data_IF_795301400340
#
_entry.id   IF_795301400340
#
_cell.length_a   1.000
_cell.length_b   1.000
_cell.length_c   1.000
_cell.angle_alpha   90.00
_cell.angle_beta   90.00
_cell.angle_gamma   90.00
#
_symmetry.space_group_name_H-M   'P 1'
#
loop_
_entity.id
_entity.type
_entity.pdbx_description
1 polymer ?
#
# COMPACT_ATOMS: atom_id res chain seq x y z
N UNK A 1 -21.39 -15.38 68.67
CA UNK A 1 -20.46 -14.92 67.62
C UNK A 1 -19.87 -15.49 66.73
N UNK A 2 -20.75 -15.52 65.56
CA UNK A 2 -20.43 -16.19 64.42
C UNK A 2 -19.18 -15.52 63.18
N UNK A 3 -18.13 -16.00 63.55
CA UNK A 3 -17.08 -15.44 62.08
C UNK A 3 -17.43 -16.13 60.80
N UNK A 4 -17.66 -15.40 60.16
CA UNK A 4 -17.34 -15.23 58.42
C UNK A 4 -15.55 -15.45 58.16
N UNK A 5 -15.99 -16.71 57.57
CA UNK A 5 -14.80 -16.90 56.38
C UNK A 5 -14.38 -15.84 55.33
N UNK A 6 -13.28 -15.40 54.99
CA UNK A 6 -13.36 -14.18 54.40
C UNK A 6 -12.65 -15.55 52.82
N UNK A 7 -13.36 -15.38 51.62
CA UNK A 7 -12.91 -15.78 50.41
C UNK A 7 -11.85 -15.49 49.97
N UNK A 8 -10.59 -15.68 49.96
CA UNK A 8 -9.55 -14.97 49.03
C UNK A 8 -9.89 -15.69 47.66
N UNK A 9 -10.23 -14.80 46.76
CA UNK A 9 -10.19 -14.77 45.30
C UNK A 9 -8.29 -14.99 44.87
N UNK A 10 -8.12 -15.47 44.54
CA UNK A 10 -6.56 -15.66 43.58
C UNK A 10 -7.07 -14.94 42.05
N UNK A 11 -6.55 -13.76 41.56
CA UNK A 11 -6.84 -13.40 40.49
C UNK A 11 -5.49 -13.94 39.67
N UNK A 12 -5.72 -15.12 38.98
CA UNK A 12 -4.43 -15.63 38.09
C UNK A 12 -4.39 -14.39 36.89
N UNK A 13 -3.62 -13.24 37.04
CA UNK A 13 -3.97 -12.56 35.59
C UNK A 13 -2.84 -13.86 35.10
N UNK A 14 -3.27 -13.89 33.70
CA UNK A 14 -2.85 -14.36 32.38
C UNK A 14 -1.59 -13.58 32.11
N UNK A 15 -0.81 -14.01 32.44
CA UNK A 15 0.85 -13.41 31.46
C UNK A 15 0.32 -13.71 30.30
N UNK A 16 0.30 -12.63 28.82
CA UNK A 16 0.58 -13.02 27.43
C UNK A 16 1.95 -14.00 27.19
N UNK A 17 1.37 -15.12 26.82
CA UNK A 17 2.42 -15.86 26.09
C UNK A 17 2.70 -15.68 24.94
N UNK A 18 3.88 -14.82 25.06
CA UNK A 18 5.22 -14.41 23.94
C UNK A 18 4.95 -15.15 23.00
N UNK A 19 4.45 -15.28 21.85
CA UNK A 19 4.52 -16.28 20.49
C UNK A 19 6.13 -16.34 20.28
N UNK A 20 6.23 -17.10 20.37
CA UNK A 20 8.53 -18.09 20.03
C UNK A 20 7.89 -17.68 18.55
N UNK A 21 8.92 -16.64 18.32
CA UNK A 21 9.52 -16.35 16.85
C UNK A 21 9.70 -17.55 16.53
N UNK A 22 9.12 -17.85 14.85
CA UNK A 22 9.31 -19.05 14.20
C UNK A 22 10.61 -19.13 12.82
N UNK A 23 11.17 -19.73 12.34
CA UNK A 23 12.04 -19.80 11.25
C UNK A 23 11.27 -19.87 10.04
N UNK A 24 10.86 -19.12 9.23
CA UNK A 24 9.83 -19.50 8.47
C UNK A 24 10.41 -19.21 6.50
N UNK A 25 11.45 -20.54 6.33
CA UNK A 25 12.06 -20.39 5.52
C UNK A 25 13.44 -19.24 5.11
N UNK A 26 14.38 -18.94 6.12
CA UNK A 26 15.53 -18.16 6.73
C UNK A 26 14.87 -17.03 7.20
N UNK A 27 13.95 -16.42 7.55
CA UNK A 27 13.38 -15.42 7.92
C UNK A 27 12.48 -15.97 9.52
N UNK A 28 12.81 -14.92 10.30
CA UNK A 28 12.04 -15.31 11.58
C UNK A 28 10.77 -14.51 11.93
N UNK A 29 9.77 -15.10 12.10
CA UNK A 29 8.16 -14.48 12.14
C UNK A 29 7.53 -15.07 13.29
N UNK A 30 7.04 -14.03 13.83
CA UNK A 30 6.08 -14.47 15.08
C UNK A 30 5.03 -15.87 14.61
N UNK A 31 4.45 -15.86 13.15
CA UNK A 31 3.72 -16.58 12.99
C UNK A 31 4.10 -17.55 11.24
N UNK A 32 4.58 -18.41 10.67
CA UNK A 32 5.10 -18.85 9.30
C UNK A 32 3.60 -18.94 8.58
N UNK A 33 3.85 -17.82 7.52
CA UNK A 33 2.95 -17.58 6.30
C UNK A 33 2.56 -18.82 6.00
N UNK A 34 1.21 -19.00 5.43
CA UNK A 34 0.51 -20.27 4.99
C UNK A 34 -0.21 -19.90 3.66
N UNK A 35 -0.61 -20.27 3.14
CA UNK A 35 0.01 -21.83 2.20
C UNK A 35 1.60 -21.36 1.97
N UNK A 36 2.58 -22.86 2.14
CA UNK A 36 3.26 -22.60 2.13
C UNK A 36 3.57 -23.08 0.51
N UNK A 37 4.43 -22.53 -0.36
CA UNK A 37 4.55 -23.29 -1.57
C UNK A 37 6.22 -23.86 -1.77
N UNK A 38 5.95 -25.22 -2.27
CA UNK A 38 7.41 -25.54 -2.24
C UNK A 38 8.00 -24.79 -3.40
N UNK A 39 7.26 -24.66 -4.68
CA UNK A 39 8.08 -24.26 -5.60
C UNK A 39 7.68 -22.68 -6.18
N UNK A 40 8.52 -21.93 -6.56
CA UNK A 40 8.34 -20.40 -6.40
C UNK A 40 8.40 -20.08 -8.10
N UNK A 41 7.22 -19.23 -8.16
CA UNK A 41 7.82 -18.83 -9.92
C UNK A 41 8.90 -17.88 -9.92
N UNK A 42 9.63 -17.63 -11.05
CA UNK A 42 11.22 -16.83 -11.18
C UNK A 42 10.65 -15.27 -11.15
N UNK A 43 10.62 -14.89 -10.12
CA UNK A 43 10.69 -13.34 -10.39
C UNK A 43 10.54 -12.28 -11.19
N UNK A 44 11.55 -12.91 -11.90
CA UNK A 44 12.30 -11.86 -12.86
C UNK A 44 10.81 -11.89 -14.09
N UNK A 45 10.08 -12.89 -14.49
CA UNK A 45 9.40 -13.54 -15.69
C UNK A 45 7.55 -12.85 -14.61
N UNK A 46 7.76 -11.96 -13.24
CA UNK A 46 6.69 -11.23 -13.46
C UNK A 46 5.57 -10.97 -14.03
N UNK A 47 6.17 -10.04 -14.57
CA UNK A 47 4.86 -9.43 -16.02
C UNK A 47 4.49 -10.56 -16.64
N UNK A 48 4.99 -11.73 -16.93
CA UNK A 48 4.30 -12.78 -17.55
C UNK A 48 3.90 -14.37 -16.95
N UNK A 49 3.69 -14.08 -15.80
CA UNK A 49 2.98 -15.05 -15.09
C UNK A 49 1.92 -15.49 -15.10
N UNK A 50 1.35 -16.65 -15.33
CA UNK A 50 -0.09 -17.19 -15.40
C UNK A 50 -0.51 -16.87 -14.06
N UNK A 51 -2.20 -17.37 -14.49
CA UNK A 51 -3.34 -16.86 -13.22
C UNK A 51 -2.45 -17.81 -11.86
N UNK A 52 -2.14 -19.02 -11.99
CA UNK A 52 -1.86 -19.72 -10.71
C UNK A 52 -0.19 -19.55 -10.72
N UNK A 53 1.12 -18.98 -11.23
CA UNK A 53 1.85 -18.13 -11.04
C UNK A 53 1.78 -17.07 -9.85
N UNK A 54 0.29 -16.32 -10.67
CA UNK A 54 0.38 -15.06 -9.76
C UNK A 54 -0.18 -15.12 -8.69
N UNK A 55 -0.85 -16.23 -8.07
CA UNK A 55 -1.13 -16.76 -6.61
C UNK A 55 -0.19 -16.80 -6.32
N UNK A 56 0.11 -17.74 -6.97
CA UNK A 56 1.67 -18.23 -5.59
C UNK A 56 2.78 -17.84 -5.43
N UNK A 57 3.42 -16.88 -6.69
CA UNK A 57 4.17 -15.61 -6.50
C UNK A 57 3.74 -14.45 -5.39
N UNK A 58 2.16 -14.20 -5.63
CA UNK A 58 2.49 -12.82 -5.01
C UNK A 58 2.04 -13.17 -3.30
N UNK A 59 1.67 -14.27 -3.13
CA UNK A 59 1.96 -14.60 -1.10
C UNK A 59 3.08 -15.57 -0.82
N UNK A 60 3.94 -15.30 -1.59
CA UNK A 60 5.29 -15.71 -1.47
C UNK A 60 6.44 -14.46 -2.08
N UNK A 61 5.86 -13.51 -2.18
CA UNK A 61 6.77 -12.66 -3.08
C UNK A 61 7.99 -11.85 -2.14
N UNK A 62 7.73 -12.36 -0.35
CA UNK A 62 8.95 -12.04 0.47
C UNK A 62 9.79 -13.03 0.73
N UNK A 63 9.68 -13.96 -0.42
CA UNK A 63 10.83 -15.51 -0.33
C UNK A 63 11.48 -14.90 -1.73
N UNK A 64 11.13 -13.74 -2.62
CA UNK A 64 11.81 -14.09 -4.23
C UNK A 64 13.28 -12.77 -3.84
N UNK A 65 12.83 -12.08 -2.47
CA UNK A 65 14.09 -10.94 -2.45
C UNK A 65 14.59 -11.28 -1.08
N UNK A 66 15.86 -10.57 -1.06
CA UNK A 66 16.15 -10.74 0.82
C UNK A 66 15.23 -9.61 1.24
N UNK A 67 14.34 -9.91 2.66
CA UNK A 67 13.94 -9.07 3.61
C UNK A 67 14.26 -8.84 4.78
N UNK A 68 13.79 -7.30 4.87
CA UNK A 68 13.56 -6.88 6.26
C UNK A 68 12.29 -7.66 6.93
N UNK A 69 12.39 -7.93 8.09
CA UNK A 69 11.53 -8.17 8.58
C UNK A 69 11.09 -6.52 9.53
N UNK A 70 9.70 -6.70 9.70
CA UNK A 70 9.30 -5.51 10.58
C UNK A 70 8.50 -6.34 11.57
N UNK A 71 8.32 -6.28 12.64
CA UNK A 71 7.68 -6.56 13.94
C UNK A 71 6.53 -5.62 14.45
N UNK A 72 5.14 -6.54 14.59
CA UNK A 72 3.76 -6.68 15.04
C UNK A 72 4.33 -5.77 17.16
N UNK A 73 3.51 -5.33 17.97
CA UNK A 73 3.83 -4.99 19.02
C UNK A 73 2.76 -6.03 19.78
N UNK A 74 2.01 -5.26 20.50
CA UNK A 74 0.69 -5.74 21.40
C UNK A 74 -0.78 -5.15 20.27
N UNK A 75 -0.95 -6.35 19.58
CA UNK A 75 -2.11 -6.58 18.76
C UNK A 75 -3.83 -5.61 18.86
N UNK A 76 -4.36 -5.27 18.21
CA UNK A 76 -5.47 -4.40 18.60
C UNK A 76 -6.45 -5.08 17.85
N UNK A 77 -7.14 -6.28 18.14
CA UNK A 77 -8.30 -6.96 17.47
C UNK A 77 -9.56 -6.06 16.77
N UNK A 78 -9.74 -6.74 15.14
CA UNK A 78 -10.40 -6.04 14.97
C UNK A 78 -11.78 -6.89 15.22
N UNK A 79 -12.64 -6.13 16.05
CA UNK A 79 -14.32 -6.57 16.16
C UNK A 79 -14.91 -6.77 15.20
N UNK A 80 -15.93 -7.61 14.95
CA UNK A 80 -16.90 -7.48 14.28
C UNK A 80 -17.65 -6.57 14.25
N UNK A 81 -18.28 -6.13 13.03
CA UNK A 81 -19.15 -5.16 12.93
C UNK A 81 -20.90 -5.40 13.14
N UNK A 82 -21.41 -4.99 13.50
CA UNK A 82 -23.01 -5.19 13.60
C UNK A 82 -23.48 -5.64 12.82
N UNK A 83 -23.94 -4.44 11.66
CA UNK A 83 -24.15 -4.44 10.49
C UNK A 83 -23.04 -5.32 9.52
N UNK A 84 -23.59 -6.65 8.96
CA UNK A 84 -22.92 -7.26 8.12
C UNK A 84 -23.01 -7.18 6.98
N UNK A 85 -21.64 -7.34 5.61
CA UNK A 85 -22.29 -7.06 4.39
C UNK A 85 -23.07 -8.73 3.73
N UNK A 86 -24.18 -8.37 3.55
CA UNK A 86 -24.70 -9.56 2.90
C UNK A 86 -25.27 -9.58 1.48
N UNK A 87 -25.29 -8.64 0.89
CA UNK A 87 -25.95 -8.63 -0.53
C UNK A 87 -25.63 -7.69 -1.60
N UNK A 88 -24.41 -7.30 -1.89
CA UNK A 88 -23.60 -6.54 -2.10
C UNK A 88 -24.01 -6.82 -4.04
N UNK A 89 -24.96 -5.79 -4.60
CA UNK A 89 -24.48 -6.01 -6.29
C UNK A 89 -24.52 -4.72 -6.89
N UNK A 90 -23.92 -4.88 -8.36
CA UNK A 90 -23.85 -3.89 -9.01
C UNK A 90 -24.29 -4.31 -10.60
N UNK A 91 -24.47 -3.56 -11.10
CA UNK A 91 -25.34 -3.42 -12.71
C UNK A 91 -24.31 -3.43 -13.69
N UNK A 92 -23.79 -3.61 -14.73
CA UNK A 92 -22.80 -3.20 -15.39
C UNK A 92 -23.49 -3.97 -17.44
N UNK A 93 -23.66 -3.53 -17.91
CA UNK A 93 -23.75 -3.92 -19.40
C UNK A 93 -25.30 -4.50 -19.13
N UNK A 94 -26.32 -3.97 -18.61
CA UNK A 94 -27.45 -4.11 -18.13
C UNK A 94 -27.71 -5.53 -17.16
N UNK A 95 -26.80 -6.11 -16.92
CA UNK A 95 -26.35 -7.58 -15.77
C UNK A 95 -26.38 -6.87 -14.78
N UNK A 96 -26.93 -7.47 -14.11
CA UNK A 96 -26.64 -7.73 -12.56
C UNK A 96 -25.82 -8.54 -11.93
N UNK A 97 -24.08 -8.41 -11.22
CA UNK A 97 -23.69 -8.89 -10.29
C UNK A 97 -23.79 -9.12 -9.20
N UNK A 98 -23.42 -10.16 -8.72
CA UNK A 98 -23.52 -10.57 -7.14
C UNK A 98 -21.80 -10.45 -6.67
N UNK A 99 -21.35 -9.79 -5.04
CA UNK A 99 -20.07 -9.93 -4.54
C UNK A 99 -19.68 -11.79 -4.87
N UNK A 100 -20.11 -12.48 -5.05
CA UNK A 100 -19.95 -13.81 -5.46
C UNK A 100 -19.37 -13.64 -7.09
N UNK A 101 -19.78 -13.19 -7.78
CA UNK A 101 -19.87 -13.36 -9.23
C UNK A 101 -18.29 -12.15 -9.29
N UNK A 102 -18.47 -11.04 -8.94
CA UNK A 102 -17.50 -10.23 -8.74
C UNK A 102 -16.06 -10.82 -8.23
N UNK A 103 -16.13 -11.51 -7.06
CA UNK A 103 -14.81 -12.46 -6.84
C UNK A 103 -14.14 -13.47 -7.74
N UNK A 104 -15.54 -13.89 -8.58
CA UNK A 104 -14.73 -14.54 -9.60
C UNK A 104 -13.76 -13.78 -10.76
N UNK A 105 -15.09 -12.69 -11.13
CA UNK A 105 -14.86 -12.31 -12.24
C UNK A 105 -13.38 -11.32 -12.00
N UNK A 106 -13.13 -10.72 -10.83
CA UNK A 106 -11.75 -10.15 -10.42
C UNK A 106 -10.74 -10.88 -9.81
N UNK A 107 -10.60 -11.88 -9.90
CA UNK A 107 -9.59 -13.34 -9.58
C UNK A 107 -9.10 -12.54 -8.24
N UNK A 108 -10.52 -12.24 -7.46
CA UNK A 108 -10.05 -12.14 -5.81
C UNK A 108 -9.44 -13.22 -4.69
N UNK A 109 -8.30 -13.49 -4.67
CA UNK A 109 -7.55 -13.78 -3.66
C UNK A 109 -7.65 -13.51 -2.16
N UNK A 110 -8.37 -12.44 -1.78
CA UNK A 110 -8.56 -11.88 -0.66
C UNK A 110 -8.92 -10.49 -0.75
N UNK A 111 -10.47 -9.94 0.04
CA UNK A 111 -10.67 -8.86 0.54
C UNK A 111 -11.54 -8.80 1.81
N UNK A 112 -10.93 -7.62 2.22
CA UNK A 112 -11.38 -7.42 3.25
C UNK A 112 -12.43 -6.05 3.49
N UNK A 113 -13.42 -5.97 4.66
CA UNK A 113 -14.42 -4.56 4.31
C UNK A 113 -14.48 -4.14 5.78
N UNK A 114 -13.93 -3.05 6.20
CA UNK A 114 -14.45 -2.53 7.57
C UNK A 114 -15.32 -1.29 7.29
N UNK A 115 -16.15 -1.76 8.27
CA UNK A 115 -17.24 -0.22 8.89
C UNK A 115 -16.88 0.42 10.19
N UNK A 116 -16.76 1.40 10.25
CA UNK A 116 -16.78 2.42 12.18
C UNK A 116 -15.77 1.49 12.44
N UNK A 117 -14.22 1.22 11.21
CA UNK A 117 -13.02 0.33 12.19
C UNK A 117 -13.53 -1.55 12.81
N UNK A 118 -14.50 -1.82 12.31
CA UNK A 118 -15.30 -2.68 12.52
C UNK A 118 -15.37 -3.87 10.99
N UNK A 119 -15.14 -5.34 11.36
CA UNK A 119 -15.14 -6.29 9.89
C UNK A 119 -16.75 -6.55 9.96
N UNK A 120 -17.29 -5.28 8.42
CA UNK A 120 -18.25 -5.82 8.26
C UNK A 120 -18.55 -6.95 7.14
N UNK A 121 -17.34 -7.91 6.10
CA UNK A 121 -17.13 -8.73 6.05
C UNK A 121 -15.52 -9.19 5.39
N UNK A 122 -15.84 -10.36 5.51
CA UNK A 122 -13.80 -10.68 5.46
C UNK A 122 -14.41 -11.91 3.98
N UNK A 123 -13.13 -11.99 2.89
CA UNK A 123 -13.10 -13.47 2.47
C UNK A 123 -11.66 -13.63 1.88
N UNK A 124 -11.63 -14.68 2.10
CA UNK A 124 -9.51 -15.46 1.55
C UNK A 124 -10.20 -16.50 0.63
N UNK A 125 -9.61 -16.60 -0.66
CA UNK A 125 -9.86 -17.05 -2.03
C UNK A 125 -8.55 -17.95 -1.96
N UNK A 126 -8.13 -19.00 -2.87
CA UNK A 126 -7.24 -19.42 -3.28
C UNK A 126 -6.05 -20.20 -2.02
N UNK A 127 -6.70 -20.72 -1.24
CA UNK A 127 -5.86 -21.17 -0.02
C UNK A 127 -5.30 -20.63 0.86
N UNK A 128 -5.17 -18.96 0.74
CA UNK A 128 -5.15 -17.80 2.19
C UNK A 128 -5.78 -18.11 3.25
N UNK A 129 -5.01 -17.95 3.60
CA UNK A 129 -5.35 -17.49 5.61
C UNK A 129 -5.24 -16.72 6.23
N UNK A 130 -5.50 -16.46 7.62
CA UNK A 130 -5.38 -15.17 8.20
C UNK A 130 -3.96 -15.13 8.44
N UNK A 131 -3.02 -15.60 8.10
CA UNK A 131 -1.49 -15.81 8.44
C UNK A 131 -0.74 -15.54 6.67
N UNK A 132 -1.53 -15.23 5.40
CA UNK A 132 -0.97 -15.01 4.55
C UNK A 132 -0.54 -14.04 4.12
N UNK A 133 1.22 -13.76 4.02
CA UNK A 133 1.71 -12.40 3.46
C UNK A 133 1.11 -11.84 1.81
N UNK A 134 0.87 -11.01 1.73
CA UNK A 134 0.64 -10.77 0.26
C UNK A 134 1.66 -9.60 -0.08
N UNK A 135 1.87 -9.71 -1.63
CA UNK A 135 2.74 -8.34 -1.57
C UNK A 135 1.47 -7.24 -2.39
N UNK A 136 2.32 -6.08 -1.89
CA UNK A 136 1.13 -4.70 -1.90
C UNK A 136 1.56 -4.64 -3.22
N UNK A 137 2.78 -5.07 -4.11
CA UNK A 137 3.17 -3.82 -5.28
C UNK A 137 2.70 -2.40 -5.03
N UNK A 138 2.53 -1.55 -6.15
CA UNK A 138 2.79 -0.01 -5.99
C UNK A 138 1.61 0.35 -4.43
N UNK A 139 0.72 -0.13 -3.97
CA UNK A 139 0.58 -0.20 -2.52
C UNK A 139 1.42 0.22 -1.44
N UNK A 140 2.36 -0.61 -1.44
CA UNK A 140 3.40 -0.27 -0.53
C UNK A 140 4.10 1.64 -0.89
N UNK A 141 3.99 2.49 -2.03
CA UNK A 141 3.84 3.74 -2.48
C UNK A 141 3.43 4.54 -0.89
N UNK A 142 2.39 4.12 -1.21
CA UNK A 142 1.11 4.91 0.11
C UNK A 142 1.27 4.55 1.51
N UNK A 143 1.77 3.54 1.68
CA UNK A 143 2.49 3.11 3.00
C UNK A 143 4.14 4.19 3.02
N UNK A 144 4.87 4.53 2.07
CA UNK A 144 6.11 5.00 2.07
C UNK A 144 5.69 6.47 2.58
N UNK A 145 4.71 7.00 1.46
CA UNK A 145 4.06 8.12 1.81
C UNK A 145 3.73 8.64 2.81
N UNK A 146 3.21 7.78 3.50
CA UNK A 146 2.48 7.54 5.45
C UNK A 146 3.86 7.87 6.12
N UNK A 147 4.68 6.91 5.99
CA UNK A 147 5.91 7.40 6.40
C UNK A 147 7.06 8.21 6.57
N UNK A 148 6.47 9.27 5.35
CA UNK A 148 7.40 10.84 5.01
C UNK A 148 6.42 11.54 6.10
N UNK A 149 4.97 11.18 6.11
CA UNK A 149 4.79 12.24 6.72
C UNK A 149 5.12 11.66 8.36
N UNK A 150 4.79 10.56 9.15
CA UNK A 150 5.36 10.30 10.08
C UNK A 150 7.06 11.21 10.18
N UNK A 151 7.75 10.73 9.40
CA UNK A 151 9.07 11.65 9.47
C UNK A 151 9.15 12.92 9.84
N UNK A 152 8.17 13.61 9.04
CA UNK A 152 7.70 15.29 8.70
C UNK A 152 7.39 15.67 10.83
N UNK A 153 6.47 14.98 10.80
CA UNK A 153 5.64 14.76 12.53
C UNK A 153 6.53 14.78 13.48
N UNK A 154 7.58 13.61 13.03
CA UNK A 154 9.13 13.69 14.32
C UNK A 154 10.39 14.65 13.82
N UNK A 155 10.06 15.28 13.11
CA UNK A 155 11.36 16.65 12.69
C UNK A 155 12.44 15.51 11.85
N UNK A 156 12.05 14.66 11.24
CA UNK A 156 13.14 13.98 10.95
C UNK A 156 13.44 14.19 9.53
N UNK A 157 12.04 15.14 8.60
CA UNK A 157 12.29 15.35 7.75
C UNK A 157 11.97 16.80 7.92
N UNK A 158 12.39 17.75 7.45
CA UNK A 158 11.69 19.44 8.03
C UNK A 158 10.27 19.72 7.21
N UNK A 159 10.49 19.68 5.77
CA UNK A 159 9.78 20.32 5.12
C UNK A 159 9.38 19.32 4.10
N UNK A 160 8.14 19.50 3.19
CA UNK A 160 7.72 18.88 1.67
C UNK A 160 8.46 19.55 1.03
N UNK A 161 8.38 20.84 1.16
CA UNK A 161 9.62 22.14 0.46
C UNK A 161 11.12 22.29 0.34
N UNK A 162 11.60 20.93 0.80
CA UNK A 162 13.14 20.73 1.06
C UNK A 162 13.53 20.22 -0.10
N UNK A 163 14.23 20.35 -0.77
CA UNK A 163 15.33 20.06 -2.10
C UNK A 163 15.34 18.47 -1.24
N UNK A 164 15.64 17.44 -2.26
CA UNK A 164 16.00 16.12 -2.34
C UNK A 164 17.43 16.16 -1.71
N UNK A 165 17.87 16.97 -2.30
CA UNK A 165 19.40 17.42 -3.01
C UNK A 165 19.92 17.25 -1.44
N UNK A 166 19.13 17.66 -0.18
CA UNK A 166 19.25 18.46 1.78
C UNK A 166 19.16 16.83 2.29
N UNK A 167 18.93 15.79 1.69
CA UNK A 167 18.89 14.79 2.19
C UNK A 167 19.82 13.45 1.58
N UNK A 168 20.25 13.90 0.20
CA UNK A 168 20.56 13.29 -0.67
C UNK A 168 21.47 14.22 -2.01
N UNK A 169 22.63 14.98 -0.85
CA UNK A 169 23.69 15.36 -2.02
C UNK A 169 24.20 14.84 -3.21
N UNK A 170 24.27 13.48 -3.44
CA UNK A 170 25.12 13.52 -4.33
C UNK A 170 23.86 13.57 -5.62
N UNK A 171 22.78 13.91 -5.49
CA UNK A 171 22.10 14.14 -6.73
C UNK A 171 22.49 15.57 -7.67
N UNK A 172 23.13 16.25 -6.65
CA UNK A 172 23.22 17.76 -7.18
C UNK A 172 23.82 17.57 -8.57
N UNK A 173 23.45 18.18 -9.57
CA UNK A 173 23.78 18.05 -10.98
C UNK A 173 23.34 17.25 -11.78
N UNK A 174 22.35 16.17 -11.19
CA UNK A 174 21.72 15.06 -11.80
C UNK A 174 20.16 15.89 -12.83
N UNK A 175 19.50 15.48 -13.11
CA UNK A 175 18.27 15.73 -13.11
C UNK A 175 17.00 15.91 -12.02
N UNK A 176 17.70 15.11 -11.37
CA UNK A 176 16.85 15.46 -9.67
C UNK A 176 17.30 16.48 -9.14
N UNK A 177 18.49 17.25 -8.98
CA UNK A 177 18.43 18.47 -8.54
C UNK A 177 17.26 19.63 -8.87
N UNK A 178 17.38 20.49 -7.71
CA UNK A 178 16.36 21.39 -7.70
C UNK A 178 14.90 20.74 -7.42
N UNK A 179 14.58 19.07 -7.39
CA UNK A 179 13.37 19.08 -6.96
C UNK A 179 13.35 19.00 -5.38
N UNK A 180 11.64 19.08 -4.95
CA UNK A 180 11.61 19.25 -3.75
C UNK A 180 10.95 17.92 -3.37
N UNK A 181 10.79 17.43 -2.36
CA UNK A 181 10.20 16.35 -1.61
C UNK A 181 8.88 16.65 -2.03
N UNK A 182 8.37 17.22 -1.96
CA UNK A 182 6.74 17.74 -2.34
C UNK A 182 6.20 16.88 -3.88
N UNK A 183 7.46 17.27 -4.89
CA UNK A 183 7.05 17.43 -6.40
C UNK A 183 7.41 15.98 -6.78
N UNK A 184 8.90 15.22 -5.26
CA UNK A 184 8.83 13.69 -6.01
C UNK A 184 7.70 12.79 -5.16
N UNK A 185 6.75 13.51 -4.22
CA UNK A 185 5.78 12.79 -3.45
C UNK A 185 4.63 12.38 -4.40
N UNK A 186 4.56 14.07 -4.86
CA UNK A 186 3.45 14.21 -6.26
C UNK A 186 2.97 13.60 -7.39
N UNK A 187 4.66 12.77 -7.70
CA UNK A 187 5.26 12.33 -9.34
C UNK A 187 4.95 14.06 -10.16
N UNK A 188 5.45 14.93 -9.88
CA UNK A 188 5.69 15.96 -10.86
C UNK A 188 6.80 16.19 -10.87
N UNK A 189 7.87 15.41 -10.49
CA UNK A 189 9.39 16.01 -10.77
C UNK A 189 10.16 16.49 -11.65
N UNK A 190 9.58 16.21 -12.94
CA UNK A 190 9.95 16.41 -14.16
C UNK A 190 11.03 15.73 -14.88
N UNK A 191 11.32 14.33 -14.10
CA UNK A 191 12.42 13.82 -14.66
C UNK A 191 11.83 12.52 -15.57
N UNK A 192 12.44 12.30 -16.52
CA UNK A 192 11.88 11.32 -17.40
C UNK A 192 11.20 9.71 -16.45
N UNK A 193 10.35 9.17 -17.48
CA UNK A 193 9.82 7.76 -16.30
C UNK A 193 9.38 7.23 -17.59
N UNK A 194 9.66 5.79 -18.07
CA UNK A 194 8.55 5.20 -19.00
C UNK A 194 8.14 4.03 -17.90
N UNK A 195 7.23 4.00 -17.69
CA UNK A 195 6.02 2.82 -17.08
C UNK A 195 5.42 1.76 -17.51
N UNK A 196 5.57 1.86 -18.90
CA UNK A 196 5.18 0.80 -19.69
C UNK A 196 5.16 -0.04 -19.08
N UNK A 197 4.60 -1.45 -18.63
CA UNK A 197 4.36 -2.80 -18.05
C UNK A 197 4.31 -3.56 -19.28
N UNK A 198 4.32 -3.71 -20.75
CA UNK A 198 4.06 -4.19 -22.05
C UNK A 198 5.82 -3.81 -22.54
N UNK A 199 6.18 -2.94 -22.33
CA UNK A 199 7.43 -2.80 -23.07
C UNK A 199 8.72 -2.93 -22.10
N UNK A 200 9.74 -4.38 -22.96
CA UNK A 200 10.30 -4.59 -21.93
C UNK A 200 11.95 -3.64 -21.94
N UNK A 201 11.54 -2.69 -22.64
CA UNK A 201 12.64 -1.97 -22.61
C UNK A 201 12.60 -0.56 -21.72
N UNK A 202 11.01 -0.53 -21.26
CA UNK A 202 11.00 0.43 -20.65
C UNK A 202 11.77 0.71 -19.66
N UNK A 203 11.88 1.95 -18.59
CA UNK A 203 12.62 2.22 -17.14
C UNK A 203 11.75 1.36 -16.30
N UNK A 204 11.02 0.86 -15.97
CA UNK A 204 9.88 -0.02 -15.21
C UNK A 204 10.66 -1.46 -15.20
N UNK A 205 10.68 -2.07 -16.83
CA UNK A 205 11.06 -3.55 -17.27
C UNK A 205 12.77 -3.40 -16.73
N UNK A 206 13.15 -2.46 -17.06
CA UNK A 206 15.22 -2.58 -16.54
C UNK A 206 15.40 -2.11 -14.66
N UNK A 207 14.15 -1.25 -14.34
CA UNK A 207 14.61 -1.80 -12.88
C UNK A 207 14.38 -3.27 -12.46
N UNK A 208 12.98 -4.08 -12.63
CA UNK A 208 12.75 -5.10 -12.29
C UNK A 208 13.91 -5.96 -12.87
N UNK A 209 14.45 -6.10 -13.58
CA UNK A 209 14.84 -6.78 -14.05
C UNK A 209 16.54 -6.73 -13.54
N UNK A 210 17.01 -5.55 -12.98
CA UNK A 210 18.27 -5.14 -12.34
C UNK A 210 17.77 -5.55 -10.63
N UNK A 211 16.12 -5.48 -10.13
CA UNK A 211 15.89 -5.97 -8.91
C UNK A 211 16.23 -8.02 -8.77
N UNK A 212 16.10 -8.53 -10.08
CA UNK A 212 16.31 -9.81 -9.61
C UNK A 212 18.05 -10.27 -9.81
N UNK A 213 18.97 -9.48 -9.45
CA UNK A 213 20.08 -9.70 -9.84
C UNK A 213 21.17 -9.22 -8.62
N UNK A 214 22.30 -9.81 -8.76
CA UNK A 214 23.05 -9.79 -7.45
C UNK A 214 23.63 -8.07 -7.47
N UNK A 215 24.08 -7.32 -6.63
CA UNK A 215 24.03 -5.77 -6.71
C UNK A 215 23.03 -4.84 -7.71
N UNK A 216 21.57 -5.69 -7.02
CA UNK A 216 20.56 -5.00 -7.44
C UNK A 216 20.71 -3.35 -7.33
N UNK A 217 20.58 -3.06 -6.18
CA UNK A 217 20.61 -1.75 -5.43
C UNK A 217 21.22 -0.46 -6.30
N UNK A 218 23.08 -0.66 -6.60
CA UNK A 218 23.60 -0.32 -7.14
C UNK A 218 22.90 0.00 -8.77
N UNK A 219 22.58 -1.20 -9.70
CA UNK A 219 22.10 -1.38 -10.82
C UNK A 219 20.83 -0.55 -10.79
N UNK A 220 20.04 -0.30 -9.80
CA UNK A 220 18.27 0.53 -9.76
C UNK A 220 19.10 1.54 -9.35
N UNK A 221 20.09 2.50 -8.95
CA UNK A 221 20.36 3.50 -8.45
C UNK A 221 20.92 4.09 -9.74
N UNK A 222 22.08 3.39 -10.07
CA UNK A 222 22.27 3.96 -11.86
C UNK A 222 21.32 4.16 -12.63
N UNK A 223 20.32 3.60 -12.84
CA UNK A 223 19.47 3.75 -13.55
C UNK A 223 18.21 5.05 -13.30
N UNK A 224 18.15 4.91 -11.91
CA UNK A 224 17.08 6.41 -11.30
C UNK A 224 18.56 7.77 -11.64
N UNK A 225 19.18 7.76 -11.02
CA UNK A 225 20.01 9.02 -11.22
C UNK A 225 20.72 9.27 -12.35
N UNK A 226 20.87 8.50 -13.47
CA UNK A 226 21.36 7.96 -15.24
C UNK A 226 20.11 8.93 -15.93
N UNK A 227 18.83 9.16 -15.46
CA UNK A 227 17.53 9.58 -16.33
C UNK A 227 18.19 11.36 -16.36
N UNK A 228 17.19 11.49 -17.83
CA UNK A 228 17.37 13.13 -18.18
C UNK A 228 16.11 13.82 -17.67
N UNK A 229 15.83 15.63 -17.37
CA UNK A 229 15.00 16.27 -17.07
C UNK A 229 13.82 15.80 -18.42
N UNK A 230 12.80 16.00 -18.30
CA UNK A 230 12.23 16.28 -19.48
C UNK A 230 11.11 17.87 -19.18
N UNK A 231 10.38 18.07 -18.45
CA UNK A 231 10.03 18.86 -17.94
C UNK A 231 10.85 19.58 -16.66
N UNK A 232 10.35 21.02 -16.08
CA UNK A 232 10.24 21.86 -15.23
C UNK A 232 9.66 20.92 -14.23
N UNK A 233 10.38 21.02 -13.01
CA UNK A 233 9.78 20.24 -11.77
C UNK A 233 8.38 21.40 -11.27
N UNK A 234 7.41 20.39 -11.07
CA UNK A 234 6.35 20.62 -10.12
C UNK A 234 5.01 21.36 -11.77
N UNK A 235 5.54 20.66 -12.67
CA UNK A 235 4.35 21.40 -13.91
C UNK A 235 3.67 20.48 -14.94
N UNK A 236 4.30 19.08 -14.44
CA UNK A 236 3.79 18.06 -15.16
C UNK A 236 3.65 16.96 -14.29
N UNK A 237 2.32 16.23 -13.96
CA UNK A 237 2.52 14.69 -13.49
C UNK A 237 2.71 13.61 -14.40
N UNK A 238 3.86 12.85 -13.37
CA UNK A 238 3.78 11.72 -14.78
C UNK A 238 4.22 10.67 -13.54
N UNK A 239 3.35 9.28 -13.62
CA UNK A 239 3.96 8.09 -12.32
C UNK A 239 4.63 7.82 -12.81
N UNK A 240 5.79 7.29 -11.33
CA UNK A 240 7.05 6.87 -11.57
C UNK A 240 7.46 6.30 -10.66
N UNK A 241 7.78 4.70 -10.55
CA UNK A 241 8.33 3.64 -9.43
C UNK A 241 9.89 4.00 -9.19
N UNK A 242 10.21 4.95 -10.20
CA UNK A 242 11.76 5.30 -10.49
C UNK A 242 11.64 6.44 -9.30
N UNK A 243 10.91 7.27 -9.37
CA UNK A 243 10.61 8.44 -8.18
C UNK A 243 10.18 7.62 -6.82
N UNK A 244 9.54 7.07 -6.81
CA UNK A 244 8.85 6.50 -5.57
C UNK A 244 10.13 5.71 -5.07
N UNK A 245 11.31 5.11 -5.40
CA UNK A 245 12.16 4.12 -5.03
C UNK A 245 13.46 5.05 -4.98
N UNK A 246 13.14 6.28 -5.15
CA UNK A 246 14.32 7.70 -4.90
C UNK A 246 13.42 7.78 -2.89
N UNK A 247 12.30 8.33 -3.17
CA UNK A 247 11.53 8.94 -2.04
C UNK A 247 12.08 7.73 -1.24
N UNK A 248 11.88 6.35 -0.70
CA UNK A 248 12.14 5.62 0.20
C UNK A 248 13.53 5.71 0.30
N UNK A 249 14.84 5.81 -0.96
CA UNK A 249 16.08 5.82 -0.46
C UNK A 249 15.82 7.08 0.86
N UNK A 250 15.45 8.58 0.07
CA UNK A 250 15.75 9.74 0.93
C UNK A 250 15.19 9.56 2.22
N UNK A 251 13.81 8.80 2.35
CA UNK A 251 12.89 8.34 3.50
C UNK A 251 14.22 7.48 4.64
N UNK A 252 14.98 6.76 4.13
CA UNK A 252 16.09 5.61 4.99
C UNK A 252 17.26 6.96 5.75
N UNK A 253 17.72 7.22 4.60
CA UNK A 253 18.78 8.39 4.57
C UNK A 253 18.14 9.49 5.93
N UNK A 254 16.85 10.39 6.08
CA UNK A 254 16.72 11.11 6.90
C UNK A 254 16.67 10.66 8.00
N UNK A 255 15.50 9.28 8.39
CA UNK A 255 15.87 8.77 9.64
C UNK A 255 16.77 8.00 9.80
N UNK A 256 17.41 7.53 8.94
CA UNK A 256 18.78 6.55 9.52
C UNK A 256 18.30 5.48 9.49
N UNK A 257 17.13 4.40 9.04
CA UNK A 257 17.26 3.33 9.16
C UNK A 257 16.08 2.60 7.93
N UNK A 258 16.75 1.28 7.80
CA UNK A 258 15.82 1.01 6.85
C UNK A 258 14.17 1.11 6.64
N UNK A 259 13.24 1.32 5.74
CA UNK A 259 12.33 1.39 5.41
C UNK A 259 11.25 0.72 6.23
N UNK A 260 11.49 -0.67 6.49
CA UNK A 260 10.95 -1.92 7.49
C UNK A 260 11.30 -1.61 8.92
N UNK A 261 12.42 -1.36 9.33
CA UNK A 261 12.18 -0.40 10.71
C UNK A 261 12.25 0.67 11.27
N UNK A 262 11.68 1.24 10.26
CA UNK A 262 10.98 2.51 10.55
C UNK A 262 10.06 2.76 10.42
N UNK A 263 9.07 1.86 9.49
CA UNK A 263 7.28 1.18 10.03
C UNK A 263 7.07 0.53 11.16
N UNK A 264 8.48 -0.23 11.81
CA UNK A 264 8.10 -1.17 12.78
C UNK A 264 7.75 0.36 14.24
N UNK A 265 8.73 0.62 14.12
CA UNK A 265 9.08 1.80 15.54
C UNK A 265 7.90 2.66 15.50
N UNK A 266 7.72 3.57 14.41
CA UNK A 266 6.48 4.48 13.85
C UNK A 266 5.14 4.65 13.97
N UNK A 267 4.90 3.37 13.04
CA UNK A 267 3.88 3.09 12.56
C UNK A 267 3.12 1.64 13.34
N UNK A 268 4.38 0.85 12.97
CA UNK A 268 3.16 -0.86 13.24
C UNK A 268 3.17 -1.17 14.03
N UNK A 269 3.69 -0.69 15.26
CA UNK A 269 3.76 -1.52 16.75
C UNK A 269 2.72 -0.54 17.52
N UNK A 270 2.79 0.62 17.22
CA UNK A 270 2.22 1.90 17.82
C UNK A 270 0.58 1.83 17.38
N UNK A 271 0.37 1.63 15.94
CA UNK A 271 -1.04 1.05 15.24
C UNK A 271 -1.78 -0.42 15.77
N UNK A 272 -1.06 -0.95 16.67
CA UNK A 272 -1.57 -2.22 17.30
C UNK A 272 -1.36 -3.29 15.90
N UNK A 273 -0.92 -3.64 14.79
CA UNK A 273 -0.86 -4.34 14.29
C UNK A 273 -0.68 -5.77 14.55
N UNK A 274 -1.49 -6.89 14.25
CA UNK A 274 -1.36 -8.52 14.58
C UNK A 274 -0.30 -9.43 13.84
N UNK A 275 0.42 -8.80 12.72
CA UNK A 275 1.38 -10.06 12.63
C UNK A 275 2.74 -9.15 12.06
N UNK A 276 3.68 -9.48 12.02
CA UNK A 276 5.12 -9.20 11.51
C UNK A 276 4.69 -9.40 10.12
N UNK A 277 5.16 -8.69 9.38
CA UNK A 277 5.54 -8.45 8.19
C UNK A 277 6.80 -8.66 7.19
N UNK A 278 6.90 -8.31 6.26
CA UNK A 278 8.24 -8.60 5.23
C UNK A 278 8.41 -7.48 4.12
N UNK A 279 9.43 -6.27 4.61
CA UNK A 279 9.75 -5.46 3.24
C UNK A 279 10.66 -6.39 2.43
N UNK A 280 10.75 -6.23 0.91
CA UNK A 280 11.57 -6.19 0.37
C UNK A 280 12.82 -5.25 0.45
N UNK A 281 14.36 -5.76 0.61
CA UNK A 281 15.28 -5.49 0.76
C UNK A 281 16.47 -5.50 -0.89
N UNK A 282 17.14 -4.74 -0.84
CA UNK A 282 18.46 -4.95 -1.93
C UNK A 282 19.75 -5.68 -1.06
N UNK A 283 19.74 -5.77 0.20
CA UNK A 283 20.27 -6.01 0.99
C UNK A 283 19.72 -6.23 2.36
N UNK A 284 20.12 -7.21 3.14
CA UNK A 284 19.39 -7.09 4.78
C UNK A 284 19.96 -6.52 5.56
N UNK A 285 18.71 -5.90 6.06
CA UNK A 285 19.01 -4.16 6.97
C UNK A 285 19.65 -2.66 6.13
N UNK A 286 19.44 -3.52 4.82
CA UNK A 286 19.82 -1.86 4.00
C UNK A 286 18.82 -1.92 2.54
N UNK A 287 18.70 -0.52 2.47
CA UNK A 287 18.31 -0.12 1.46
C UNK A 287 16.63 -0.74 0.92
N UNK A 288 15.67 -0.74 1.50
CA UNK A 288 14.30 -1.35 1.65
C UNK A 288 14.10 -0.74 0.21
N UNK A 289 13.09 -1.74 -0.46
CA UNK A 289 12.13 -1.01 -1.90
C UNK A 289 11.79 -0.20 -1.92
N UNK A 290 11.54 1.39 -1.79
CA UNK A 290 10.61 2.54 -1.80
C UNK A 290 9.28 2.41 -2.83
N UNK A 291 9.27 1.56 -3.63
CA UNK A 291 8.11 1.45 -4.84
C UNK A 291 7.14 0.38 -5.09
N UNK A 292 7.83 -0.79 -3.99
CA UNK A 292 6.80 -2.18 -3.88
C UNK A 292 7.68 -2.76 -2.77
N UNK A 293 7.34 -3.93 -2.13
CA UNK A 293 7.70 -4.79 -1.83
C UNK A 293 7.54 -4.76 -0.21
N UNK A 294 6.59 -3.91 0.05
CA UNK A 294 5.82 -4.49 1.87
C UNK A 294 4.88 -5.63 1.17
N UNK A 295 4.93 -6.49 2.53
CA UNK A 295 4.37 -7.72 2.39
C UNK A 295 3.53 -8.15 3.46
N UNK A 296 2.48 -7.84 3.59
CA UNK A 296 1.79 -7.83 4.98
C UNK A 296 0.12 -8.77 4.78
N UNK A 297 -0.58 -9.51 6.45
CA UNK A 297 -1.64 -10.18 6.12
C UNK A 297 -2.68 -8.90 5.77
N UNK A 298 -3.75 -9.59 5.35
CA UNK A 298 -5.38 -8.97 5.04
C UNK A 298 -5.96 -8.20 5.73
N UNK A 299 -5.81 -8.58 7.17
CA UNK A 299 -6.51 -7.38 7.89
C UNK A 299 -5.15 -6.24 8.83
N UNK A 300 -3.72 -6.47 8.91
CA UNK A 300 -2.99 -5.84 8.83
C UNK A 300 -2.78 -4.63 7.73
N UNK A 301 -2.86 -5.19 6.32
CA UNK A 301 -3.45 -3.83 5.57
C UNK A 301 -4.94 -3.05 5.59
N UNK A 302 -5.88 -4.19 6.42
CA UNK A 302 -7.06 -3.29 7.06
C UNK A 302 -6.52 -2.21 8.00
N UNK A 303 -5.85 -2.43 9.08
CA UNK A 303 -5.64 -1.79 10.14
C UNK A 303 -5.17 -0.10 9.72
N UNK A 304 -4.30 -0.71 9.18
CA UNK A 304 -3.36 0.54 7.60
C UNK A 304 -4.40 1.21 7.14
N UNK A 305 -5.58 0.72 6.27
CA UNK A 305 -5.95 1.39 5.68
C UNK A 305 -7.20 2.42 6.94
N UNK A 306 -7.76 1.75 8.08
CA UNK A 306 -8.27 2.12 9.67
C UNK A 306 -7.23 3.58 10.13
N UNK A 307 -6.02 3.30 10.06
CA UNK A 307 -5.39 4.21 10.52
C UNK A 307 -5.42 5.62 9.74
N UNK A 308 -5.65 5.41 8.38
CA UNK A 308 -5.53 6.30 7.54
C UNK A 308 -7.36 6.58 7.50
N UNK A 309 -8.22 6.38 7.74
CA UNK A 309 -9.82 6.67 7.99
C UNK A 309 -9.33 7.46 8.99
N UNK A 310 -8.77 7.04 10.14
CA UNK A 310 -8.58 8.38 11.72
C UNK A 310 -7.76 9.46 10.88
N UNK A 311 -7.46 9.42 9.92
CA UNK A 311 -6.78 10.95 9.68
C UNK A 311 -5.21 11.06 10.34
N UNK A 312 -4.97 9.92 10.35
CA UNK A 312 -3.60 9.33 11.27
C UNK A 312 -3.12 9.29 12.36
N UNK A 313 -4.32 8.82 13.30
CA UNK A 313 -4.57 8.74 14.52
C UNK A 313 -4.60 7.71 15.15
N UNK A 314 -3.64 7.80 15.92
CA UNK A 314 -3.73 5.45 16.63
C UNK A 314 -4.82 5.77 17.75
N UNK A 315 -5.67 4.27 17.71
CA UNK A 315 -6.80 4.34 18.73
C UNK A 315 -6.61 5.08 20.41
N UNK A 316 -5.54 5.41 20.97
CA UNK A 316 -5.77 6.11 21.71
C UNK A 316 -5.16 7.93 21.44
N UNK A 317 -6.21 8.19 20.56
CA UNK A 317 -5.90 9.93 19.79
C UNK A 317 -4.17 10.51 19.32
N UNK A 318 -3.65 9.35 19.72
CA UNK A 318 -1.64 10.20 19.27
C UNK A 318 -2.13 10.43 17.43
N UNK A 319 -1.76 11.63 17.43
CA UNK A 319 -1.06 12.15 15.88
C UNK A 319 0.05 11.79 15.37
N UNK A 320 0.06 10.47 14.80
CA UNK A 320 1.22 10.53 14.02
C UNK A 320 1.66 11.46 13.00
N UNK A 321 0.85 11.61 11.97
CA UNK A 321 1.25 12.21 10.76
C UNK A 321 0.81 14.13 11.09
N UNK A 322 1.46 15.12 9.94
CA UNK A 322 1.08 16.59 10.34
C UNK A 322 -0.45 16.53 9.80
N UNK A 323 -1.47 17.41 10.89
CA UNK A 323 -2.60 17.32 10.41
C UNK A 323 -3.13 17.86 8.94
N UNK A 324 -4.25 17.16 8.78
CA UNK A 324 -4.39 17.30 6.91
C UNK A 324 -3.50 17.04 6.59
N UNK A 325 -2.70 15.91 6.40
CA UNK A 325 -2.03 14.90 5.96
C UNK A 325 -2.72 14.47 4.81
N UNK A 326 -3.91 13.68 4.87
CA UNK A 326 -4.76 12.92 3.84
C UNK A 326 -5.26 13.64 3.48
N UNK A 327 -5.71 14.83 3.51
CA UNK A 327 -6.49 16.27 3.01
C UNK A 327 -5.28 17.04 1.70
N UNK A 328 -4.21 16.96 2.37
CA UNK A 328 -3.30 17.10 0.93
C UNK A 328 -3.27 15.98 0.31
N UNK A 329 -3.23 14.71 0.97
CA UNK A 329 -2.79 13.80 -0.18
C UNK A 329 -4.21 13.91 -1.38
N UNK A 330 -5.23 14.17 -0.94
CA UNK A 330 -6.74 14.16 -1.69
C UNK A 330 -6.53 15.48 -2.63
N UNK A 331 -5.64 16.52 -2.17
CA UNK A 331 -5.71 17.70 -3.19
C UNK A 331 -5.56 17.63 -4.54
N UNK A 332 -6.34 18.53 -5.57
CA UNK A 332 -5.81 18.96 -6.32
C UNK A 332 -5.21 19.91 -6.66
N UNK A 333 -3.90 20.15 -7.54
CA UNK A 333 -3.41 20.69 -8.30
C UNK A 333 -3.39 20.92 -9.69
N UNK A 334 -2.92 22.21 -10.23
CA UNK A 334 -2.83 22.60 -11.68
C UNK A 334 -1.63 21.26 -12.64
N UNK A 335 -0.25 20.40 -11.77
CA UNK A 335 0.43 20.00 -11.62
C UNK A 335 -0.09 19.02 -12.06
N UNK A 336 -1.00 18.35 -10.97
CA UNK A 336 -1.89 16.88 -11.18
C UNK A 336 -2.85 16.99 -12.51
N UNK A 337 -3.35 17.86 -12.66
CA UNK A 337 -4.49 17.88 -13.67
C UNK A 337 -3.91 17.54 -15.18
N UNK A 338 -2.68 16.92 -15.05
CA UNK A 338 -2.25 16.25 -16.51
C UNK A 338 -2.58 15.12 -16.17
N UNK A 339 -3.40 14.66 -15.22
CA UNK A 339 -3.67 13.01 -15.29
C UNK A 339 -3.71 12.32 -16.75
N UNK A 340 -2.95 11.34 -17.12
CA UNK A 340 -3.00 10.84 -18.77
C UNK A 340 -4.23 10.19 -18.96
N UNK A 341 -4.82 9.83 -19.91
CA UNK A 341 -5.94 9.31 -20.53
C UNK A 341 -5.93 7.41 -20.37
N UNK A 342 -4.59 7.48 -19.93
CA UNK A 342 -4.28 5.86 -18.72
C UNK A 342 -4.71 5.84 -17.51
N UNK A 343 -4.73 7.09 -16.75
CA UNK A 343 -5.68 7.12 -15.85
C UNK A 343 -6.66 7.95 -15.29
N UNK A 344 -7.57 7.82 -15.63
CA UNK A 344 -9.13 8.21 -15.57
C UNK A 344 -9.71 8.28 -14.54
N UNK A 345 -9.45 7.02 -13.85
CA UNK A 345 -9.61 7.19 -12.14
C UNK A 345 -10.18 8.25 -11.31
N UNK A 346 -8.90 9.28 -11.90
CA UNK A 346 -8.78 10.44 -10.42
C UNK A 346 -7.70 10.87 -10.89
N UNK A 347 -7.39 11.78 -9.63
CA UNK A 347 -6.26 12.85 -9.35
C UNK A 347 -5.23 11.71 -8.30
N UNK A 348 -3.81 12.39 -8.16
CA UNK A 348 -2.98 11.64 -7.62
C UNK A 348 -2.49 12.55 -6.89
N UNK A 349 -2.32 12.72 -5.05
CA UNK A 349 -1.80 13.42 -4.25
C UNK A 349 -0.90 12.39 -3.70
N UNK A 350 0.31 12.42 -3.30
CA UNK A 350 1.00 12.42 -2.01
C UNK A 350 1.05 10.80 -2.24
N UNK A 351 1.26 10.13 -3.18
CA UNK A 351 1.32 8.53 -3.16
C UNK A 351 0.02 7.95 -3.26
N UNK A 352 -1.00 8.85 -3.13
CA UNK A 352 -2.30 8.19 -3.07
C UNK A 352 -3.36 8.22 -4.43
N UNK A 353 -3.85 7.98 -5.18
CA UNK A 353 -4.93 8.71 -6.18
C UNK A 353 -6.12 8.38 -5.73
N UNK A 354 -7.06 9.38 -5.92
CA UNK A 354 -8.65 10.19 -5.39
C UNK A 354 -9.26 9.71 -6.11
N UNK A 355 -10.70 9.67 -6.11
CA UNK A 355 -11.49 10.01 -6.99
C UNK A 355 -12.28 11.41 -7.17
N UNK A 356 -11.57 12.64 -5.99
CA UNK A 356 -12.43 14.23 -6.25
C UNK A 356 -12.06 14.69 -7.46
N UNK A 357 -13.03 14.84 -8.45
CA UNK A 357 -12.85 14.96 -9.76
C UNK A 357 -13.14 16.82 -9.90
N UNK A 358 -12.65 17.49 -9.66
CA UNK A 358 -13.28 18.94 -9.99
C UNK A 358 -14.08 18.93 -11.11
N UNK A 359 -14.58 20.14 -11.17
CA UNK A 359 -16.08 20.40 -12.68
C UNK A 359 -15.56 20.61 -13.45
N UNK A 360 -14.33 21.30 -13.55
CA UNK A 360 -13.41 21.67 -14.90
C UNK A 360 -12.11 20.72 -15.35
N UNK A 361 -12.47 19.79 -14.66
CA UNK A 361 -11.19 18.50 -15.03
C UNK A 361 -11.90 18.04 -16.83
N UNK A 362 -10.93 18.08 -17.68
CA UNK A 362 -10.89 17.49 -19.04
C UNK A 362 -10.30 15.97 -19.26
N UNK A 363 -11.33 15.46 -19.51
CA UNK A 363 -10.32 13.76 -20.19
C UNK A 363 -10.84 12.83 -18.97
N UNK A 364 -10.80 12.96 -17.87
CA UNK A 364 -11.32 12.73 -16.64
C UNK A 364 -12.67 11.63 -16.81
N UNK A 365 -12.73 10.15 -16.36
CA UNK A 365 -14.03 9.71 -16.65
C UNK A 365 -14.42 9.51 -15.06
N UNK A 366 -16.10 9.95 -15.04
CA UNK A 366 -16.07 10.01 -13.43
C UNK A 366 -16.41 8.52 -13.60
N UNK A 367 -15.68 7.90 -11.95
CA UNK A 367 -15.54 6.74 -11.27
C UNK A 367 -16.63 7.00 -10.75
N UNK A 368 -17.17 5.49 -10.34
CA UNK A 368 -18.81 5.95 -9.82
C UNK A 368 -18.35 6.26 -8.36
N UNK A 369 -19.26 7.37 -7.84
CA UNK A 369 -19.40 8.33 -6.73
C UNK A 369 -20.17 7.82 -5.86
N UNK A 370 -21.00 6.92 -5.89
CA UNK A 370 -21.83 6.90 -4.61
C UNK A 370 -21.19 5.90 -3.62
N UNK A 371 -20.69 6.77 -2.11
CA UNK A 371 -20.43 6.71 -1.14
C UNK A 371 -18.78 6.51 -1.57
N UNK A 372 -18.42 6.75 -2.43
CA UNK A 372 -17.02 7.07 -2.82
C UNK A 372 -16.21 8.11 -2.61
N UNK A 373 -17.13 8.96 -3.21
CA UNK A 373 -16.98 10.36 -3.03
C UNK A 373 -15.85 10.98 -2.11
N UNK A 374 -14.21 11.53 -2.05
CA UNK A 374 -13.09 12.08 -2.16
C UNK A 374 -13.10 11.13 -0.97
N UNK A 375 -12.42 9.43 -1.55
CA UNK A 375 -12.28 8.36 -1.18
C UNK A 375 -9.95 8.33 -1.75
N UNK A 376 -9.67 8.13 -0.63
CA UNK A 376 -7.96 7.92 -1.15
C UNK A 376 -7.98 6.53 -1.22
N UNK A 377 -7.43 6.12 -2.87
CA UNK A 377 -6.90 4.54 -3.37
C UNK A 377 -5.10 4.48 -3.30
N UNK A 378 -5.02 3.57 -2.59
CA UNK A 378 -3.64 2.88 -2.96
C UNK A 378 -3.93 2.11 -3.53
N UNK A 379 -3.24 1.81 -4.72
CA UNK A 379 -3.05 0.69 -5.94
C UNK A 379 -1.98 0.30 -6.24
N UNK A 380 -1.99 -1.02 -6.59
CA UNK A 380 -1.02 -2.07 -7.52
C UNK A 380 -1.63 -2.78 -8.33
N UNK A 381 -0.25 -2.59 -9.06
CA UNK A 381 -0.77 -3.79 -10.40
C UNK A 381 -1.37 -5.09 -9.92
N UNK A 382 -2.06 -5.75 -11.00
CA UNK A 382 -3.01 -6.87 -10.68
C UNK A 382 -3.88 -6.61 -9.80
N UNK A 383 -4.53 -5.45 -9.33
CA UNK A 383 -5.60 -5.38 -8.30
C UNK A 383 -5.31 -5.15 -6.91
N UNK A 384 -4.08 -4.84 -6.85
CA UNK A 384 -3.86 -4.27 -4.98
C UNK A 384 -4.78 -3.25 -5.01
N UNK A 385 -5.68 -3.29 -3.52
CA UNK A 385 -6.22 -2.39 -3.22
C UNK A 385 -6.73 -1.72 -2.21
N UNK A 386 -6.08 -0.55 -1.27
CA UNK A 386 -6.83 -0.06 0.08
C UNK A 386 -7.28 0.96 -0.65
N UNK A 387 -8.84 0.89 -0.37
CA UNK A 387 -9.89 2.02 -0.18
C UNK A 387 -9.85 2.23 0.38
N UNK A 388 -9.74 3.81 0.96
CA UNK A 388 -10.29 4.32 2.02
C UNK A 388 -11.53 5.62 1.89
N UNK A 389 -12.63 5.48 2.12
CA UNK A 389 -13.32 6.80 2.14
C UNK A 389 -13.28 7.23 3.67
N UNK A 390 -12.90 8.38 4.06
CA UNK A 390 -12.88 8.87 5.58
C UNK A 390 -14.28 9.36 6.07
N UNK A 391 -15.13 10.21 4.94
CA UNK A 391 -16.49 10.56 5.24
C UNK A 391 -17.22 9.33 5.77
N UNK A 392 -17.24 8.22 5.25
CA UNK A 392 -17.85 7.09 5.43
C UNK A 392 -17.38 5.97 6.15
N UNK A 393 -16.24 6.57 7.03
CA UNK A 393 -15.31 5.71 7.63
C UNK A 393 -15.33 4.30 7.35
N UNK A 394 -15.02 3.88 5.89
CA UNK A 394 -15.29 2.71 5.35
C UNK A 394 -13.85 2.09 4.55
N UNK A 395 -13.48 1.54 5.45
CA UNK A 395 -11.95 0.80 4.68
C UNK A 395 -12.57 -0.77 3.34
N UNK A 396 -11.87 -0.80 2.71
CA UNK A 396 -12.06 -1.93 1.47
C UNK A 396 -10.24 -2.56 1.16
N UNK A 397 -9.84 -3.41 1.08
CA UNK A 397 -8.88 -4.03 0.89
C UNK A 397 -9.17 -4.93 -0.14
N UNK A 398 -8.54 -5.26 -1.16
CA UNK A 398 -8.45 -6.13 -1.84
C UNK A 398 -6.66 -6.61 -2.43
N UNK A 399 -6.83 -8.24 -2.03
CA UNK A 399 -5.84 -8.93 -3.12
C UNK A 399 -6.69 -9.69 -4.33
N UNK A 400 -5.95 -8.99 -5.36
CA UNK A 400 -6.35 -9.61 -6.99
C UNK A 400 -5.13 -10.29 -7.65
N UNK A 401 -5.60 -11.32 -8.17
CA UNK A 401 -4.13 -11.48 -9.70
C UNK A 401 -5.37 -11.16 -11.03
N UNK A 402 -5.48 -10.11 -11.32
CA UNK A 402 -6.27 -9.83 -12.36
C UNK A 402 -5.31 -10.20 -13.79
N UNK A 403 -5.37 -10.68 -15.22
CA UNK A 403 -4.82 -10.83 -16.26
C UNK A 403 -3.91 -10.04 -16.44
N UNK A 404 -4.35 -8.49 -16.56
CA UNK A 404 -3.11 -7.61 -16.76
C UNK A 404 -2.51 -6.82 -15.79
N UNK A 405 -1.14 -6.79 -15.94
CA UNK A 405 -1.03 -5.67 -14.71
C UNK A 405 -1.78 -4.85 -14.75
N UNK A 406 -1.72 -3.88 -15.28
CA UNK A 406 -3.00 -2.31 -15.68
C UNK A 406 -3.83 -2.89 -16.74
N UNK A 407 -4.93 -3.17 -16.60
CA UNK A 407 -5.93 -3.50 -17.37
C UNK A 407 -6.50 -1.96 -18.14
N UNK A 408 -7.42 -1.56 -19.16
CA UNK A 408 -8.22 -0.37 -19.33
C UNK A 408 -8.95 -0.27 -18.43
N UNK A 409 -9.11 1.34 -17.90
CA UNK A 409 -10.23 1.76 -17.29
C UNK A 409 -11.97 0.59 -17.27
N UNK A 410 -11.80 0.33 -18.57
CA UNK A 410 -13.32 -0.18 -18.32
C UNK A 410 -13.65 -1.26 -18.36
N UNK A 411 -12.20 -1.98 -17.67
CA UNK A 411 -12.34 -3.56 -17.82
C UNK A 411 -13.02 -3.66 -16.07
N UNK A 412 -11.56 -4.21 -14.89
CA UNK A 412 -11.10 -4.50 -13.57
C UNK A 412 -11.87 -3.30 -13.13
N UNK A 413 -10.81 -2.16 -13.43
CA UNK A 413 -11.07 -1.43 -12.28
C UNK A 413 -12.81 -0.21 -12.02
N UNK A 414 -13.14 -0.27 -13.40
CA UNK A 414 -14.91 -0.50 -13.00
C UNK A 414 -15.63 -0.88 -12.49
N UNK A 415 -15.34 -2.40 -13.20
CA UNK A 415 -15.89 -3.39 -12.35
C UNK A 415 -16.00 -3.34 -10.30
N UNK A 416 -14.53 -2.89 -10.06
CA UNK A 416 -13.79 -2.59 -8.87
C UNK A 416 -14.87 -1.38 -8.21
N UNK A 417 -15.06 -0.27 -8.82
CA UNK A 417 -15.56 0.68 -8.53
C UNK A 417 -17.10 1.00 -8.47
N UNK A 418 -17.60 0.10 -9.10
CA UNK A 418 -19.35 -0.56 -9.48
C UNK A 418 -19.69 -1.27 -7.73
N UNK A 419 -18.60 -2.63 -7.90
CA UNK A 419 -18.61 -3.43 -6.42
C UNK A 419 -18.67 -2.76 -5.16
N UNK A 420 -17.57 -1.51 -4.85
CA UNK A 420 -17.50 -0.75 -4.08
C UNK A 420 -18.55 0.44 -3.53
N UNK A 421 -19.18 1.15 -4.44
CA UNK A 421 -20.42 1.61 -4.44
C UNK A 421 -21.41 0.84 -3.87
N UNK A 422 -21.51 -0.37 -4.22
CA UNK A 422 -22.51 -1.27 -4.15
C UNK A 422 -22.23 -1.56 -2.22
N UNK A 423 -21.34 -1.37 -2.14
CA UNK A 423 -20.98 -2.17 0.05
C UNK A 423 -21.06 -0.69 -0.05
N UNK A 424 -20.40 0.25 0.10
CA UNK A 424 -21.00 1.64 0.43
C UNK A 424 -22.83 1.74 0.96
N UNK A 425 -23.30 1.96 0.02
CA UNK A 425 -24.69 2.02 -0.15
C UNK A 425 -25.06 0.61 1.02
N UNK A 426 -24.92 -0.57 0.98
CA UNK A 426 -25.82 -1.20 1.66
C UNK A 426 -25.28 -1.40 3.41
N UNK A 427 -23.71 -0.99 3.50
CA UNK A 427 -23.61 -0.30 4.91
C UNK A 427 -23.58 0.75 5.31
N UNK A 428 -24.26 1.62 4.78
CA UNK A 428 -25.16 3.42 5.75
C UNK A 428 -26.43 2.60 5.86
#
# INVERSE_FOLDING_TARGET
MIRKPLALALILAALPVAAMAQNCGGLTLDVCPTPYDQTLPAAKDMLSWDQTSRVIGFRNDYRNYAGDVFRHGASVPLERAEKQLTDARYTLNGHTWTLQDYLKRENVSGMLVLKDGKVAWKYLGDGNTDTTLWTSRSVGKSVVSTLVGIAIQQGKIHSLDDLITVYEPELKGTAWDGVTLKQLIQHTSGVEWNEDYTDLQSHFARLTQCEAQPGAYACVRKIVTGLARQHPAGEQWSYSSGGAWLLGDILERATGMPLAAWLEQSLWQPAGMAHDGVWHAYQQGKHDVGAHGFNATLEDWGRFGEFVARDGRLSNGKQLVPAGWFDQAASWTTALNSVSAAHPQGIYGYQWWNNAIPANAQNVQPTPQEGLKDSLWALGIYGQVIMVNRAEHLVIVQWSTWPQAEPSFNAQPLEAALMYSAIARELR
#
